data_IF_711967659389
#
_entry.id   IF_711967659389
#
_cell.length_a   1.000
_cell.length_b   1.000
_cell.length_c   1.000
_cell.angle_alpha   90.00
_cell.angle_beta   90.00
_cell.angle_gamma   90.00
#
_symmetry.space_group_name_H-M   'P 1'
#
loop_
_entity.id
_entity.type
_entity.pdbx_description
1 polymer ?
#
# COMPACT_ATOMS: atom_id res chain seq x y z
N UNK A 1 4.18 8.20 -16.18
CA UNK A 1 3.83 6.82 -15.56
C UNK A 1 2.77 6.70 -14.58
N UNK A 2 2.24 5.60 -14.54
CA UNK A 2 0.50 4.84 -14.11
C UNK A 2 1.34 3.97 -12.82
N UNK A 3 1.39 4.35 -11.61
CA UNK A 3 1.58 3.27 -10.94
C UNK A 3 0.37 3.40 -9.71
N UNK A 4 -0.38 2.11 -9.94
CA UNK A 4 -1.27 1.93 -8.79
C UNK A 4 -0.95 1.16 -7.91
N UNK A 5 -1.19 1.90 -6.70
CA UNK A 5 -0.77 0.85 -5.45
C UNK A 5 -1.58 -0.76 -5.66
N UNK A 6 -1.77 -1.74 -5.38
CA UNK A 6 -2.60 -2.55 -4.42
C UNK A 6 -2.65 -2.75 -3.02
N UNK A 7 -3.30 -2.49 -2.43
CA UNK A 7 -3.53 -2.62 -1.07
C UNK A 7 -4.80 -3.45 -0.31
N UNK A 8 -4.46 -4.15 0.91
CA UNK A 8 -5.15 -5.06 1.29
C UNK A 8 -4.89 -5.83 2.14
N UNK A 9 -5.68 -7.06 3.08
CA UNK A 9 -5.36 -7.74 3.95
C UNK A 9 -4.91 -8.98 3.41
N UNK A 10 -3.60 -9.38 4.54
CA UNK A 10 -3.30 -10.69 3.57
C UNK A 10 -4.61 -11.83 2.98
N UNK A 11 -4.26 -12.66 2.29
CA UNK A 11 -5.47 -13.40 1.21
C UNK A 11 -6.26 -12.71 0.81
N UNK A 12 -6.33 -11.37 0.59
CA UNK A 12 -7.45 -10.48 -0.39
C UNK A 12 -7.32 -10.63 -1.78
N UNK A 13 -6.14 -11.80 -2.26
CA UNK A 13 -6.14 -11.95 -3.95
C UNK A 13 -4.94 -10.82 -4.44
N UNK A 14 -4.24 -10.18 -3.68
CA UNK A 14 -3.28 -8.97 -4.55
C UNK A 14 -2.41 -9.63 -5.24
N UNK A 15 -1.69 -10.28 -4.82
CA UNK A 15 -0.71 -11.09 -6.11
C UNK A 15 -1.39 -12.07 -7.32
N UNK A 16 -2.63 -12.36 -6.91
CA UNK A 16 -3.47 -13.58 -7.72
C UNK A 16 -4.31 -12.54 -9.27
N UNK A 17 -4.56 -11.11 -8.54
CA UNK A 17 -5.31 -9.72 -9.59
C UNK A 17 -3.82 -9.57 -10.16
N UNK A 18 -2.63 -8.98 -9.79
CA UNK A 18 -1.67 -7.66 -10.08
C UNK A 18 -0.54 -8.93 -10.66
N UNK A 19 -0.15 -9.84 -10.63
CA UNK A 19 1.19 -10.48 -11.08
C UNK A 19 0.56 -10.65 -12.58
N UNK A 20 -0.38 -11.08 -13.58
CA UNK A 20 -0.41 -11.37 -14.83
C UNK A 20 -0.58 -9.78 -15.24
N UNK A 21 -1.34 -8.67 -14.47
CA UNK A 21 -0.94 -7.94 -15.18
C UNK A 21 0.52 -6.71 -15.19
N UNK A 22 1.34 -7.35 -14.70
CA UNK A 22 2.21 -6.80 -14.43
C UNK A 22 3.61 -7.29 -15.50
N UNK A 23 3.35 -8.60 -15.50
CA UNK A 23 4.27 -9.44 -16.27
C UNK A 23 5.48 -9.69 -15.18
N UNK A 24 6.42 -10.11 -16.07
CA UNK A 24 7.75 -11.01 -14.87
C UNK A 24 8.78 -9.65 -14.51
N UNK A 25 8.15 -8.64 -14.57
CA UNK A 25 9.48 -6.99 -13.92
C UNK A 25 9.41 -7.01 -12.87
N UNK A 26 10.15 -7.63 -12.03
CA UNK A 26 10.93 -7.53 -10.84
C UNK A 26 11.44 -5.81 -11.11
N UNK A 27 10.88 -5.30 -10.80
CA UNK A 27 11.31 -3.44 -10.38
C UNK A 27 12.52 -4.15 -9.58
N UNK A 28 13.63 -4.31 -9.73
CA UNK A 28 14.99 -4.12 -8.82
C UNK A 28 15.11 -2.30 -8.43
N UNK A 29 16.19 -1.98 -7.73
CA UNK A 29 16.56 -0.96 -7.16
C UNK A 29 17.66 -0.53 -8.40
N UNK A 30 17.64 0.87 -8.63
CA UNK A 30 18.25 1.61 -9.79
C UNK A 30 19.37 1.99 -9.00
N UNK A 31 20.14 1.79 -7.66
CA UNK A 31 20.79 2.60 -7.31
C UNK A 31 21.06 4.16 -6.93
N UNK A 32 20.04 4.58 -7.33
CA UNK A 32 19.48 6.13 -6.72
C UNK A 32 18.65 6.37 -5.61
N UNK A 33 19.13 7.02 -4.91
CA UNK A 33 18.21 7.83 -3.92
C UNK A 33 16.93 8.08 -4.18
N UNK A 34 15.90 8.04 -2.78
CA UNK A 34 14.88 8.49 -3.19
C UNK A 34 14.79 9.73 -3.76
N UNK A 35 13.92 11.04 -3.69
CA UNK A 35 14.15 12.10 -4.11
C UNK A 35 14.13 13.02 -3.30
N UNK A 36 14.37 14.08 -3.11
CA UNK A 36 14.42 15.15 -2.04
C UNK A 36 13.33 15.17 -1.17
N UNK A 37 11.71 15.34 -2.27
CA UNK A 37 10.80 15.94 -1.65
C UNK A 37 10.04 14.39 -1.02
N UNK A 38 10.55 13.31 -0.94
CA UNK A 38 10.38 12.58 0.10
C UNK A 38 10.84 12.41 1.20
N UNK A 39 11.46 13.60 2.24
CA UNK A 39 12.22 13.71 3.10
C UNK A 39 11.09 13.76 4.18
N UNK A 40 10.22 14.34 3.83
CA UNK A 40 9.13 14.55 5.32
C UNK A 40 8.33 13.07 5.78
N UNK A 41 7.95 12.65 4.04
CA UNK A 41 7.27 10.73 4.53
C UNK A 41 8.23 9.70 4.98
N UNK A 42 10.04 10.38 4.91
CA UNK A 42 10.85 9.28 5.09
C UNK A 42 10.99 9.94 6.65
N UNK A 43 11.02 10.56 7.19
CA UNK A 43 11.29 11.03 8.53
C UNK A 43 9.95 10.41 9.15
N UNK A 44 8.62 10.60 8.73
CA UNK A 44 7.61 9.82 9.57
C UNK A 44 7.38 8.21 9.57
N UNK A 45 7.95 7.45 8.13
CA UNK A 45 8.51 6.06 8.03
C UNK A 45 9.32 5.71 9.30
N UNK A 46 10.26 7.10 9.47
CA UNK A 46 11.28 6.29 10.60
C UNK A 46 10.82 6.50 11.89
N UNK A 47 9.82 7.74 12.45
CA UNK A 47 8.99 7.47 13.89
C UNK A 47 8.38 6.40 13.80
N UNK A 48 7.46 5.72 12.89
CA UNK A 48 6.40 4.51 12.54
C UNK A 48 7.47 3.42 12.93
N UNK A 49 8.68 3.79 12.55
CA UNK A 49 9.52 2.62 12.82
C UNK A 49 9.86 1.93 14.29
N UNK A 50 10.15 3.62 14.83
CA UNK A 50 10.65 3.85 16.36
C UNK A 50 9.16 3.03 17.41
N UNK A 51 8.09 3.59 17.06
CA UNK A 51 7.01 3.31 17.37
C UNK A 51 6.64 1.57 17.57
N UNK A 52 6.92 0.99 16.25
CA UNK A 52 6.59 -0.34 16.37
C UNK A 52 7.81 -1.07 16.72
N UNK A 53 9.05 -0.56 17.27
CA UNK A 53 10.34 -1.19 17.99
C UNK A 53 10.23 -2.55 18.74
N UNK A 54 9.44 -2.79 19.54
CA UNK A 54 9.50 -3.29 20.15
C UNK A 54 8.20 -4.83 20.09
N UNK A 55 7.71 -4.72 18.73
CA UNK A 55 7.33 -5.87 17.92
C UNK A 55 8.29 -6.63 17.55
N UNK A 56 8.08 -7.90 17.75
CA UNK A 56 8.41 -9.10 17.18
C UNK A 56 9.01 -9.35 15.66
N UNK A 57 8.47 -8.71 15.07
CA UNK A 57 8.53 -8.38 13.65
C UNK A 57 9.47 -7.34 13.16
N UNK A 58 10.25 -6.84 14.16
CA UNK A 58 10.41 -5.47 14.03
C UNK A 58 11.90 -5.54 12.77
N UNK A 59 12.93 -6.38 13.13
CA UNK A 59 14.11 -6.92 11.96
C UNK A 59 13.37 -6.69 10.69
N UNK A 60 12.11 -7.60 10.88
CA UNK A 60 11.73 -7.39 9.17
C UNK A 60 11.06 -6.20 8.61
N UNK A 61 10.64 -5.49 9.31
CA UNK A 61 9.61 -3.86 9.14
C UNK A 61 10.80 -3.32 8.41
N UNK A 62 11.88 -3.43 9.00
CA UNK A 62 13.60 -2.81 8.83
C UNK A 62 13.89 -2.82 7.18
N UNK A 63 13.74 -4.23 7.05
CA UNK A 63 14.42 -4.42 5.73
C UNK A 63 13.58 -4.12 4.57
N UNK A 64 12.06 -4.76 5.06
CA UNK A 64 10.60 -4.24 4.32
C UNK A 64 11.05 -2.95 3.84
N UNK A 65 11.55 -2.07 4.57
CA UNK A 65 10.74 -0.40 4.24
C UNK A 65 11.93 0.30 3.59
N UNK A 66 13.08 -0.26 3.74
CA UNK A 66 14.32 0.12 2.55
C UNK A 66 14.16 -0.41 1.87
N UNK A 67 13.74 -1.45 1.43
CA UNK A 67 13.39 -2.18 -0.18
C UNK A 67 12.67 -1.86 -0.67
N UNK A 68 11.31 -1.36 0.11
CA UNK A 68 10.07 -0.35 -0.41
C UNK A 68 10.28 0.95 -0.68
N UNK A 69 11.07 1.81 -0.12
CA UNK A 69 11.27 3.12 -0.24
C UNK A 69 12.42 2.99 -1.76
N UNK A 70 13.36 2.16 -2.08
CA UNK A 70 14.41 1.85 -2.90
C UNK A 70 12.97 1.40 -4.24
N UNK A 71 12.75 0.88 -4.18
CA UNK A 71 11.91 0.17 -4.98
C UNK A 71 10.59 1.08 -5.77
N UNK A 72 10.23 1.81 -4.94
CA UNK A 72 9.39 2.65 -5.58
C UNK A 72 9.72 4.71 -5.96
N UNK A 73 10.77 4.80 -5.23
CA UNK A 73 11.49 6.06 -5.98
C UNK A 73 12.23 5.09 -7.58
N UNK A 74 12.73 4.08 -8.01
CA UNK A 74 12.75 3.28 -8.90
C UNK A 74 11.48 3.57 -9.86
N UNK A 75 10.00 2.81 -9.58
CA UNK A 75 9.24 3.01 -10.32
C UNK A 75 8.81 4.42 -10.40
N UNK A 76 8.98 5.34 -9.83
CA UNK A 76 8.84 7.14 -10.00
C UNK A 76 9.74 7.39 -11.47
N UNK A 77 10.62 6.59 -11.30
CA UNK A 77 11.70 7.27 -12.38
C UNK A 77 11.42 6.44 -13.74
N UNK A 78 10.68 5.29 -13.55
CA UNK A 78 10.29 4.50 -15.30
C UNK A 78 9.25 5.13 -15.97
N UNK A 79 9.56 4.91 -17.30
CA UNK A 79 8.35 5.48 -18.36
C UNK A 79 7.57 4.85 -18.72
N UNK A 80 7.54 3.63 -17.99
CA UNK A 80 6.62 2.55 -18.50
C UNK A 80 4.95 3.47 -18.39
N UNK A 81 3.58 2.64 -19.22
CA UNK A 81 2.95 3.17 -19.25
C UNK A 81 1.77 3.17 -17.99
N UNK A 82 2.04 1.70 -17.47
CA UNK A 82 0.84 1.06 -16.41
C UNK A 82 2.21 0.60 -15.66
N UNK A 83 1.90 0.61 -14.21
CA UNK A 83 2.52 -0.54 -13.24
C UNK A 83 1.44 -0.60 -12.34
N UNK A 84 1.35 -1.50 -12.08
CA UNK A 84 0.93 -2.18 -10.60
C UNK A 84 1.44 -2.67 -9.48
N UNK A 85 1.24 -1.96 -7.96
CA UNK A 85 2.53 -2.23 -7.03
C UNK A 85 1.23 -3.56 -6.05
N UNK A 86 1.85 -4.66 -5.67
CA UNK A 86 1.29 -5.03 -4.62
C UNK A 86 2.05 -4.61 -3.21
N UNK A 87 2.81 -4.28 -3.05
CA UNK A 87 3.39 -4.00 -2.12
C UNK A 87 3.53 -2.40 -2.03
N UNK A 88 3.22 -1.16 -2.33
CA UNK A 88 3.35 -0.11 -2.56
C UNK A 88 3.48 0.50 -1.12
N UNK A 89 3.88 2.23 -1.40
CA UNK A 89 3.46 2.38 -0.16
C UNK A 89 2.54 2.58 1.03
N UNK A 90 1.55 2.59 0.30
CA UNK A 90 0.10 2.18 1.37
C UNK A 90 -0.29 0.49 2.20
N UNK A 91 0.52 -0.21 1.18
CA UNK A 91 0.56 -1.58 1.84
C UNK A 91 1.60 -1.18 2.96
N UNK A 92 2.76 -0.88 2.82
CA UNK A 92 3.56 -0.56 4.07
C UNK A 92 3.27 0.33 5.22
N UNK A 93 2.34 1.23 5.03
CA UNK A 93 1.75 2.41 6.11
C UNK A 93 0.54 1.08 6.73
N UNK A 94 -0.42 0.61 5.94
CA UNK A 94 -0.94 -0.60 6.66
C UNK A 94 -0.10 -1.73 7.60
N UNK A 95 1.03 -1.66 7.21
CA UNK A 95 2.14 -2.52 7.77
C UNK A 95 2.41 -2.06 9.15
N UNK A 96 2.17 -0.87 9.18
CA UNK A 96 2.70 -0.30 10.81
C UNK A 96 1.45 -0.03 11.32
N UNK A 97 0.51 0.32 10.77
CA UNK A 97 -1.05 -0.05 11.17
C UNK A 97 -1.61 -1.16 12.08
N UNK A 98 -1.24 -2.22 11.47
CA UNK A 98 -1.59 -3.99 11.94
C UNK A 98 -0.93 -3.59 13.24
N UNK A 99 0.70 -3.27 13.26
CA UNK A 99 1.55 -3.38 14.73
C UNK A 99 1.14 -2.91 15.60
N UNK A 100 0.72 -1.82 15.16
CA UNK A 100 0.41 -0.73 16.17
C UNK A 100 -1.11 -1.47 16.98
N UNK A 101 -1.97 -1.77 16.21
CA UNK A 101 -3.25 -2.06 16.78
C UNK A 101 -2.84 -3.56 17.60
N UNK A 102 -2.29 -4.36 17.03
CA UNK A 102 -1.40 -5.68 17.80
C UNK A 102 -0.95 -4.99 19.04
N UNK A 103 -0.23 -4.01 19.24
CA UNK A 103 0.62 -3.64 20.53
C UNK A 103 -0.63 -3.02 21.26
N UNK A 104 -1.74 -2.76 20.93
CA UNK A 104 -2.93 -1.92 21.69
C UNK A 104 -2.34 -0.53 21.39
N UNK A 105 -1.51 0.15 20.78
CA UNK A 105 -1.25 1.56 20.08
C UNK A 105 -2.50 2.67 19.16
N UNK A 106 -2.42 3.37 19.58
CA UNK A 106 -3.50 4.15 18.55
C UNK A 106 -3.31 4.09 16.81
N UNK A 107 -4.26 3.66 16.22
CA UNK A 107 -3.64 3.15 14.78
C UNK A 107 -3.95 5.00 13.90
N UNK A 108 -4.31 5.65 14.58
CA UNK A 108 -4.56 6.99 14.20
C UNK A 108 -3.04 7.58 13.52
N UNK A 109 -1.73 6.99 14.57
CA UNK A 109 -0.30 7.47 14.34
C UNK A 109 -0.16 7.38 12.66
N UNK A 110 -0.68 6.25 11.87
CA UNK A 110 -0.14 6.49 10.17
C UNK A 110 -0.87 7.38 10.01
N UNK A 111 -1.45 8.86 10.06
CA UNK A 111 -2.00 9.06 9.15
C UNK A 111 -1.15 10.38 8.64
N UNK A 112 -0.06 10.60 9.65
CA UNK A 112 0.81 11.42 8.99
C UNK A 112 1.90 11.20 7.56
N UNK A 113 1.89 9.34 7.74
CA UNK A 113 2.44 9.10 6.51
C UNK A 113 1.99 8.60 5.52
N UNK A 114 0.60 8.42 5.86
CA UNK A 114 0.02 8.12 4.96
C UNK A 114 -0.64 9.91 3.84
N UNK A 115 -0.45 10.65 4.66
CA UNK A 115 -0.79 12.25 4.32
C UNK A 115 1.11 12.61 3.27
N UNK A 116 1.65 12.25 3.98
CA UNK A 116 2.84 12.88 3.46
C UNK A 116 3.57 11.64 2.40
N UNK A 117 3.02 10.81 2.18
CA UNK A 117 3.44 9.49 1.54
C UNK A 117 2.99 10.26 -0.50
N UNK A 118 4.35 10.02 -1.01
CA UNK A 118 4.40 10.08 -2.07
C UNK A 118 3.53 9.40 -2.89
N UNK A 119 2.34 10.38 -3.74
CA UNK A 119 0.82 9.05 -4.14
C UNK A 119 1.82 8.88 -5.84
N UNK A 120 1.17 7.40 -5.99
CA UNK A 120 1.34 7.27 -7.54
C UNK A 120 -0.17 7.70 -8.01
N UNK A 121 -0.73 7.38 -8.89
CA UNK A 121 -2.00 7.67 -9.80
C UNK A 121 -3.50 7.63 -8.86
N UNK A 122 -2.93 6.47 -8.21
CA UNK A 122 -4.35 5.81 -7.72
C UNK A 122 -3.99 4.34 -6.79
N UNK A 123 -5.20 4.41 -5.69
CA UNK A 123 -4.65 3.53 -4.59
C UNK A 123 -6.20 2.01 -5.21
N UNK A 124 -5.78 1.26 -5.10
CA UNK A 124 -7.08 0.26 -5.30
C UNK A 124 -6.72 -0.80 -3.48
N UNK A 125 -7.92 -1.03 -3.26
CA UNK A 125 -8.17 -1.46 -2.08
C UNK A 125 -8.89 -2.75 -2.51
N UNK A 126 -8.58 -4.26 -1.78
CA UNK A 126 -9.22 -5.15 -2.28
C UNK A 126 -9.86 -5.66 -1.08
N UNK A 127 -10.85 -5.77 -0.96
CA UNK A 127 -11.77 -6.18 -0.12
C UNK A 127 -12.74 -7.51 0.08
N UNK A 128 -12.49 -7.89 0.99
CA UNK A 128 -13.02 -9.11 1.38
C UNK A 128 -13.52 -9.33 3.36
N UNK A 129 -14.80 -10.27 3.45
CA UNK A 129 -14.45 -10.08 4.97
C UNK A 129 -14.06 -11.08 5.80
N UNK A 130 -13.69 -10.89 6.77
CA UNK A 130 -12.67 -11.37 7.89
C UNK A 130 -12.77 -12.77 7.81
N UNK A 131 -14.12 -13.65 7.71
CA UNK A 131 -14.45 -14.95 7.72
C UNK A 131 -13.49 -15.17 6.36
N UNK A 132 -13.79 -14.96 4.98
CA UNK A 132 -13.22 -15.28 4.03
C UNK A 132 -11.47 -15.09 4.07
N UNK A 133 -11.06 -13.93 4.68
CA UNK A 133 -9.85 -13.99 4.89
C UNK A 133 -9.06 -14.56 5.56
N UNK A 134 -9.96 -15.21 6.66
CA UNK A 134 -9.23 -16.15 7.24
C UNK A 134 -8.96 -17.61 6.74
N UNK A 135 -10.37 -17.79 6.02
CA UNK A 135 -10.65 -19.25 5.61
C UNK A 135 -9.41 -19.49 3.88
N UNK A 136 -9.21 -18.32 3.64
CA UNK A 136 -8.08 -18.56 2.50
C UNK A 136 -6.72 -18.40 3.03
N UNK A 137 -6.27 -17.79 3.91
CA UNK A 137 -5.28 -17.98 4.81
C UNK A 137 -5.25 -19.51 5.32
N UNK A 138 -6.33 -20.09 6.05
CA UNK A 138 -6.14 -21.77 6.37
C UNK A 138 -5.91 -22.32 5.05
N UNK A 139 -6.56 -22.29 3.89
CA UNK A 139 -6.05 -22.81 2.83
C UNK A 139 -4.80 -23.13 2.23
N UNK A 140 -4.48 -21.97 2.42
CA UNK A 140 -2.31 -21.69 2.13
C UNK A 140 -1.80 -22.96 3.05
N UNK A 141 -2.12 -22.78 4.24
CA UNK A 141 -1.29 -23.04 5.12
C UNK A 141 -1.44 -24.83 5.09
N UNK A 142 -2.58 -25.16 4.52
CA UNK A 142 -2.93 -26.70 3.87
C UNK A 142 -1.55 -27.22 2.70
N UNK A 143 -1.55 -26.38 2.08
CA UNK A 143 -0.30 -26.02 0.73
C UNK A 143 1.16 -26.40 0.91
N UNK A 144 1.58 -26.93 1.22
CA UNK A 144 2.99 -26.96 1.38
C UNK A 144 3.77 -25.79 0.59
N UNK A 145 3.56 -26.10 -0.45
CA UNK A 145 4.18 -24.63 -0.89
C UNK A 145 4.08 -22.92 -0.84
N UNK A 146 2.60 -22.77 0.52
CA UNK A 146 2.42 -21.55 0.42
C UNK A 146 1.85 -21.54 1.84
N UNK A 147 2.60 -22.30 3.08
CA UNK A 147 1.76 -22.80 4.41
C UNK A 147 2.96 -21.52 4.97
N UNK A 148 3.60 -21.47 4.61
CA UNK A 148 4.68 -20.10 4.92
C UNK A 148 3.99 -18.96 4.80
N UNK A 149 3.41 -18.99 4.11
CA UNK A 149 2.91 -17.22 3.65
C UNK A 149 1.33 -17.22 4.62
N UNK A 150 0.81 -17.90 5.38
CA UNK A 150 -0.71 -18.06 6.73
C UNK A 150 0.24 -16.62 7.24
N UNK A 151 -0.71 -15.85 7.13
CA UNK A 151 -0.93 -14.28 7.89
C UNK A 151 -1.96 -13.93 8.32
N UNK A 152 -3.70 -14.76 8.57
CA UNK A 152 -4.72 -14.41 8.72
C UNK A 152 -4.42 -14.04 10.25
N UNK A 153 -3.70 -14.21 10.94
CA UNK A 153 -3.59 -13.11 12.27
C UNK A 153 -3.63 -11.79 12.33
N UNK A 154 -2.61 -11.44 10.75
CA UNK A 154 -2.85 -10.07 10.70
C UNK A 154 -3.99 -9.25 10.18
N UNK A 155 -5.03 -10.43 10.18
CA UNK A 155 -5.88 -9.60 9.36
C UNK A 155 -6.79 -8.93 9.69
N UNK A 156 -7.19 -9.18 11.65
CA UNK A 156 -8.14 -8.06 12.20
C UNK A 156 -7.61 -6.83 12.27
N UNK A 157 -6.51 -6.66 12.49
CA UNK A 157 -5.51 -5.39 13.09
C UNK A 157 -5.17 -4.95 11.11
N UNK A 158 -5.27 -5.04 10.15
CA UNK A 158 -5.24 -4.87 8.82
C UNK A 158 -6.58 -3.90 8.67
N UNK A 159 -7.54 -4.73 8.71
CA UNK A 159 -8.96 -4.39 8.14
C UNK A 159 -9.25 -2.73 9.59
N UNK A 160 -8.38 -3.06 10.50
CA UNK A 160 -8.60 -1.57 11.84
C UNK A 160 -7.86 -0.73 10.96
N UNK A 161 -7.00 -0.57 10.10
CA UNK A 161 -6.10 0.19 9.26
C UNK A 161 -6.39 0.74 8.20
N UNK A 162 -7.43 0.03 7.16
CA UNK A 162 -7.83 0.24 5.92
C UNK A 162 -8.91 1.44 6.03
N UNK A 163 -10.00 2.13 6.79
CA UNK A 163 -10.55 3.14 7.38
C UNK A 163 -10.04 4.18 7.34
N UNK A 164 -8.90 4.09 8.03
CA UNK A 164 -8.18 5.01 8.66
C UNK A 164 -7.26 5.64 6.86
N UNK A 165 -6.45 4.61 6.31
CA UNK A 165 -5.97 4.74 4.92
C UNK A 165 -7.07 5.76 3.94
N UNK A 166 -8.36 4.97 4.10
CA UNK A 166 -9.01 5.60 2.79
C UNK A 166 -9.25 7.13 3.40
N UNK A 167 -9.77 7.53 4.40
CA UNK A 167 -10.01 8.66 4.88
C UNK A 167 -9.20 9.69 4.44
N UNK A 168 -8.38 9.29 4.44
CA UNK A 168 -6.97 10.55 4.44
C UNK A 168 -6.11 10.35 3.20
N UNK A 169 -6.25 9.11 2.37
CA UNK A 169 -5.76 9.21 0.54
C UNK A 169 -7.58 10.09 0.47
N UNK A 170 -8.54 10.01 0.73
CA UNK A 170 -9.63 10.83 0.47
C UNK A 170 -9.98 12.55 0.37
N UNK A 171 -9.47 12.60 1.54
CA UNK A 171 -8.71 13.93 1.97
C UNK A 171 -7.59 14.69 1.00
N UNK A 172 -7.25 13.42 0.56
CA UNK A 172 -5.97 14.36 0.02
C UNK A 172 -6.30 14.38 -1.43
N UNK A 173 -7.45 13.70 -2.11
CA UNK A 173 -7.98 13.65 -3.60
C UNK A 173 -7.53 12.91 -4.57
N UNK A 174 -6.93 11.72 -3.04
CA UNK A 174 -5.90 10.60 -4.25
C UNK A 174 -7.12 9.67 -4.68
N UNK A 175 -6.96 9.19 -6.07
CA UNK A 175 -7.95 8.39 -6.60
C UNK A 175 -8.10 6.99 -5.79
N UNK A 176 -9.31 6.43 -5.39
CA UNK A 176 -9.57 5.23 -5.20
C UNK A 176 -10.48 4.64 -5.40
N UNK A 177 -9.72 3.28 -5.66
CA UNK A 177 -11.19 1.57 -6.17
C UNK A 177 -11.11 0.99 -4.63
N UNK A 178 -12.80 0.70 -4.55
CA UNK A 178 -12.49 -0.55 -3.82
C UNK A 178 -13.07 -1.58 -4.57
N UNK A 179 -12.51 -2.84 -4.38
CA UNK A 179 -12.88 -3.88 -5.42
C UNK A 179 -12.98 -4.86 -4.40
N UNK A 180 -14.58 -5.64 -4.62
CA UNK A 180 -14.92 -6.56 -3.48
C UNK A 180 -14.47 -7.75 -4.21
N UNK A 181 -13.55 -8.36 -3.98
CA UNK A 181 -13.00 -9.60 -4.41
C UNK A 181 -13.34 -11.00 -3.78
N UNK A 182 -14.45 -11.02 -2.54
CA UNK A 182 -15.30 -12.05 -2.54
C UNK A 182 -16.10 -12.57 -3.40
N UNK A 183 -16.75 -11.29 -4.13
CA UNK A 183 -18.24 -11.84 -4.80
C UNK A 183 -17.75 -11.48 -6.68
N UNK A 184 -16.74 -10.61 -6.61
CA UNK A 184 -16.42 -11.06 -8.11
C UNK A 184 -15.47 -12.36 -8.47
N UNK A 185 -15.56 -12.04 -9.96
CA UNK A 185 -14.02 -12.66 -10.67
C UNK A 185 -13.33 -12.52 -11.02
N UNK A 186 -11.99 -13.18 -10.82
CA UNK A 186 -10.78 -12.48 -10.53
C UNK A 186 -10.53 -11.91 -11.90
N UNK A 187 -11.11 -12.46 -13.23
CA UNK A 187 -11.31 -11.42 -14.39
C UNK A 187 -12.03 -10.49 -14.63
N UNK A 188 -13.32 -10.14 -14.01
CA UNK A 188 -13.98 -9.04 -13.55
C UNK A 188 -13.09 -7.69 -12.78
N UNK A 189 -12.19 -8.33 -11.76
CA UNK A 189 -11.81 -7.45 -10.99
C UNK A 189 -10.43 -7.14 -11.80
N UNK A 190 -9.55 -7.62 -12.86
CA UNK A 190 -9.09 -7.07 -13.68
C UNK A 190 -8.92 -6.08 -14.71
N UNK A 191 -10.44 -6.04 -15.26
CA UNK A 191 -10.95 -5.53 -15.76
C UNK A 191 -11.46 -3.99 -15.09
N UNK A 192 -11.30 -4.20 -13.93
CA UNK A 192 -11.63 -2.88 -12.81
C UNK A 192 -10.49 -2.12 -12.64
N UNK A 193 -9.38 -3.14 -12.51
CA UNK A 193 -8.37 -2.46 -12.10
C UNK A 193 -7.20 -1.69 -13.35
N UNK A 194 -8.10 -2.43 -14.38
CA UNK A 194 -7.07 -1.85 -15.92
C UNK A 194 -8.22 -0.61 -16.14
N UNK A 195 -9.18 -0.31 -16.67
CA UNK A 195 -10.04 0.90 -16.68
C UNK A 195 -9.84 1.74 -15.21
N UNK A 196 -9.53 1.47 -14.04
CA UNK A 196 -9.30 2.36 -13.76
C UNK A 196 -8.19 3.12 -13.63
N UNK A 197 -7.31 2.33 -13.77
CA UNK A 197 -5.69 2.88 -14.24
C UNK A 197 -5.60 3.78 -15.65
N UNK A 198 -6.17 3.00 -16.72
CA UNK A 198 -6.63 4.57 -17.51
C UNK A 198 -7.58 5.29 -17.44
N UNK A 199 -8.44 5.65 -16.37
CA UNK A 199 -9.21 6.68 -16.40
C UNK A 199 -8.60 7.64 -15.79
N UNK A 200 -7.27 7.57 -14.70
CA UNK A 200 -6.47 8.15 -13.85
C UNK A 200 -5.15 8.36 -14.70
N UNK A 201 -4.82 8.04 -15.61
CA UNK A 201 -3.75 8.09 -16.32
C UNK A 201 -3.65 9.53 -16.64
N UNK A 202 -4.31 10.55 -16.84
CA UNK A 202 -4.23 12.25 -17.34
C UNK A 202 -4.11 12.96 -16.10
N UNK A 203 -4.38 12.20 -14.52
CA UNK A 203 -4.13 12.69 -13.29
C UNK A 203 -2.81 12.61 -12.60
N UNK A 204 -1.91 11.81 -13.40
CA UNK A 204 -0.77 11.57 -13.02
C UNK A 204 0.19 12.78 -13.11
N UNK A 205 -0.42 13.86 -13.81
CA UNK A 205 1.12 14.82 -14.47
C UNK A 205 0.07 15.86 -12.86
N UNK A 206 -0.87 15.90 -12.40
CA UNK A 206 -1.27 17.03 -12.19
C UNK A 206 -1.32 16.94 -10.34
N UNK A 207 -1.11 15.63 -9.69
CA UNK A 207 -0.45 15.45 -8.82
C UNK A 207 0.54 15.29 -8.30
N UNK A 208 1.79 15.54 -9.29
CA UNK A 208 2.94 15.45 -9.15
C UNK A 208 3.16 17.09 -9.13
N UNK A 209 2.64 17.94 -10.20
CA UNK A 209 3.01 19.10 -9.80
C UNK A 209 2.09 19.90 -8.75
N UNK A 210 1.64 19.05 -7.41
CA UNK A 210 0.77 19.71 -6.79
C UNK A 210 2.43 19.12 -5.58
N UNK A 211 2.94 18.28 -6.04
CA UNK A 211 4.21 18.02 -5.04
C UNK A 211 5.58 18.90 -5.10
N UNK A 212 5.48 19.78 -5.88
CA UNK A 212 6.30 20.57 -6.58
C UNK A 212 6.47 21.64 -5.67
N UNK A 213 5.67 22.47 -5.04
CA UNK A 213 4.72 24.12 -4.76
C UNK A 213 3.64 23.93 -3.84
N UNK A 214 3.44 23.31 -3.26
CA UNK A 214 2.35 22.84 -2.40
C UNK A 214 2.77 22.48 -0.82
N UNK A 215 3.35 23.80 -0.47
CA UNK A 215 3.10 23.52 0.79
C UNK A 215 1.91 23.52 1.95
N UNK A 216 1.48 21.58 1.76
CA UNK A 216 0.31 21.10 1.95
C UNK A 216 -0.51 22.07 3.53
N UNK A 217 -1.25 22.94 3.75
CA UNK A 217 -2.05 23.15 4.56
C UNK A 217 -1.77 22.37 5.70
N UNK A 218 -1.36 21.71 6.83
CA UNK A 218 -1.42 20.74 7.70
C UNK A 218 -3.16 20.50 8.27
N UNK A 219 -3.78 19.27 7.80
CA UNK A 219 -5.44 18.80 8.41
C UNK A 219 -5.25 19.24 9.74
N UNK A 220 -6.52 19.88 9.91
CA UNK A 220 -6.50 20.20 11.28
C UNK A 220 -6.05 19.04 12.71
N UNK A 221 -6.36 17.73 11.89
CA UNK A 221 -5.76 16.54 13.13
C UNK A 221 -4.46 16.64 13.00
N UNK A 222 -3.52 17.41 12.42
CA UNK A 222 -2.02 17.46 12.41
C UNK A 222 -1.18 17.75 13.91
N UNK A 223 -2.45 19.00 14.66
CA UNK A 223 -2.19 19.42 15.68
C UNK A 223 -2.10 18.61 17.30
#
# INVERSE_FOLDING_TARGET
>A
MLAVDVAGCPGSGKSTLSYPLWGDRSVGWDGKLPPAYWRGFLDELTELMMLVRDHDSFPAVVRMNDRSAKKMATVERMQDDRIFIQTGLVQRILGFGWRLHQMGRDVNLIRRALWLMPVSVGVVFLEADLETLLQRNRDREKNPATAHENRGFQCPHVLAAIPIAKEVLNERGVPLLELDVQHQSIDAAREHLVAFADENAGNAASVRSGCEGTIFSPPPWWQ
#
